data_IF_374835481406
#
_entry.id   IF_374835481406
#
_cell.length_a   1.000
_cell.length_b   1.000
_cell.length_c   1.000
_cell.angle_alpha   90.00
_cell.angle_beta   90.00
_cell.angle_gamma   90.00
#
_symmetry.space_group_name_H-M   'P 1'
#
loop_
_entity.id
_entity.type
_entity.pdbx_description
1 polymer ?
#
# COMPACT_ATOMS: atom_id res chain seq x y z
N UNK A 1 -6.27 31.84 18.75
CA UNK A 1 -5.01 30.96 18.71
C UNK A 1 -5.19 30.89 17.23
N UNK A 2 -4.09 31.25 16.51
CA UNK A 2 -4.91 31.08 14.89
C UNK A 2 -3.51 29.75 14.65
N UNK A 3 -3.59 28.81 13.98
CA UNK A 3 -3.12 27.63 13.29
C UNK A 3 -3.39 27.85 11.47
N UNK A 4 -2.02 28.18 11.01
CA UNK A 4 -2.09 28.38 10.09
C UNK A 4 -1.39 26.92 9.02
N UNK A 5 -2.03 26.67 7.69
CA UNK A 5 -0.88 26.07 7.24
C UNK A 5 -0.83 26.88 5.48
N UNK A 6 0.76 26.94 5.74
CA UNK A 6 1.43 27.32 4.59
C UNK A 6 1.85 26.37 3.50
N UNK A 7 0.52 26.80 2.38
CA UNK A 7 1.45 26.08 0.92
C UNK A 7 1.70 26.90 -0.16
N UNK A 8 2.93 26.50 -0.20
CA UNK A 8 3.76 26.87 -1.33
C UNK A 8 4.74 25.78 -2.57
N UNK A 9 3.62 25.54 -3.65
CA UNK A 9 4.16 25.25 -5.17
C UNK A 9 5.06 25.86 -5.71
N UNK A 10 6.21 25.03 -6.19
CA UNK A 10 6.88 25.21 -7.40
C UNK A 10 7.21 24.54 -8.17
N UNK A 11 7.95 24.57 -9.43
CA UNK A 11 8.24 23.66 -10.14
C UNK A 11 9.40 22.92 -9.46
N UNK A 12 9.96 22.53 -8.50
CA UNK A 12 10.85 21.63 -8.25
C UNK A 12 10.85 21.03 -6.85
N UNK A 13 9.82 21.72 -6.17
CA UNK A 13 9.76 21.20 -4.70
C UNK A 13 8.26 21.82 -4.54
N UNK A 14 7.30 21.01 -3.43
CA UNK A 14 5.83 21.31 -2.91
C UNK A 14 6.05 21.70 -1.04
N UNK A 15 6.05 22.51 -0.56
CA UNK A 15 6.71 23.19 0.61
C UNK A 15 5.05 23.19 1.31
N UNK A 16 5.35 22.57 3.09
CA UNK A 16 3.81 22.86 3.35
C UNK A 16 4.40 23.35 5.28
N UNK A 17 4.17 24.54 5.53
CA UNK A 17 4.89 25.05 6.64
C UNK A 17 3.33 24.99 7.87
N UNK A 18 3.51 24.50 8.99
CA UNK A 18 2.77 24.54 10.16
C UNK A 18 3.35 25.69 10.76
N UNK A 19 2.23 26.43 10.98
CA UNK A 19 2.72 28.28 11.71
C UNK A 19 1.44 27.92 13.03
N UNK A 20 1.99 28.51 14.06
CA UNK A 20 1.45 28.61 15.48
C UNK A 20 1.57 30.16 15.79
N UNK A 21 0.55 31.18 15.82
CA UNK A 21 0.91 32.44 15.99
C UNK A 21 1.75 33.45 15.49
N UNK A 22 2.09 33.01 14.14
CA UNK A 22 3.43 33.79 13.70
C UNK A 22 4.38 33.03 13.48
N UNK A 23 4.47 31.95 14.59
CA UNK A 23 5.47 31.18 14.89
C UNK A 23 5.86 30.09 14.01
N UNK A 24 6.93 29.44 13.47
CA UNK A 24 6.88 28.04 12.37
C UNK A 24 7.08 27.33 13.39
N UNK A 25 6.26 26.30 13.21
CA UNK A 25 6.62 24.87 13.93
C UNK A 25 7.33 23.60 13.06
N UNK A 26 6.62 23.24 11.86
CA UNK A 26 6.68 22.17 11.31
C UNK A 26 7.49 22.73 10.05
N UNK A 27 7.91 21.95 8.82
CA UNK A 27 8.06 21.93 7.82
C UNK A 27 8.32 20.59 6.93
N UNK A 28 7.34 20.79 6.04
CA UNK A 28 7.56 19.43 5.34
C UNK A 28 7.66 20.10 3.85
N UNK A 29 8.89 19.30 3.08
CA UNK A 29 9.19 19.65 1.85
C UNK A 29 9.12 18.16 0.75
N UNK A 30 8.59 18.67 -0.24
CA UNK A 30 8.19 16.79 -1.63
C UNK A 30 8.74 17.58 -2.67
N UNK A 31 10.06 16.40 -3.08
CA UNK A 31 10.18 16.33 -4.39
C UNK A 31 9.90 15.89 -5.55
N UNK A 32 9.87 15.56 -6.77
CA UNK A 32 8.93 15.18 -7.44
C UNK A 32 9.79 13.63 -7.64
N UNK A 33 10.98 14.05 -7.55
CA UNK A 33 12.29 12.62 -7.80
C UNK A 33 11.83 11.68 -6.46
N UNK A 34 11.74 12.00 -5.24
CA UNK A 34 11.36 11.20 -4.53
C UNK A 34 9.88 11.03 -3.96
N UNK A 35 8.87 10.58 -4.67
CA UNK A 35 7.63 10.18 -5.05
C UNK A 35 7.96 8.53 -5.18
N UNK A 36 8.22 7.93 -4.04
CA UNK A 36 7.44 6.34 -3.73
C UNK A 36 6.46 6.01 -4.28
N UNK A 37 6.31 4.66 -4.49
CA UNK A 37 4.76 3.97 -4.84
C UNK A 37 4.26 3.54 -3.10
N UNK A 38 5.21 3.10 -2.58
CA UNK A 38 4.82 2.07 -1.37
C UNK A 38 4.15 2.95 -0.64
N UNK A 39 3.23 2.38 0.15
CA UNK A 39 2.08 3.19 0.83
C UNK A 39 0.74 3.82 0.28
N UNK A 40 0.63 3.47 -1.09
CA UNK A 40 -0.35 4.28 -2.36
C UNK A 40 -1.11 2.78 -2.28
N UNK A 41 -2.32 2.79 -2.26
CA UNK A 41 -3.71 2.12 -2.48
C UNK A 41 -4.05 2.00 -3.68
N UNK A 42 -4.07 1.13 -4.46
CA UNK A 42 -4.62 0.85 -5.58
C UNK A 42 -6.08 -0.01 -5.73
N UNK A 43 -6.61 0.33 -6.53
CA UNK A 43 -7.79 -0.51 -6.99
C UNK A 43 -7.16 -1.63 -8.30
N UNK A 44 -6.95 -2.97 -7.99
CA UNK A 44 -6.01 -3.58 -9.19
C UNK A 44 -6.73 -4.77 -9.62
N UNK A 45 -6.43 -5.12 -10.50
CA UNK A 45 -7.17 -5.91 -11.18
C UNK A 45 -6.11 -7.68 -11.79
N UNK A 46 -6.68 -8.68 -11.33
CA UNK A 46 -5.46 -9.86 -11.27
C UNK A 46 -5.39 -10.10 -12.44
N UNK A 47 -4.29 -10.40 -13.05
CA UNK A 47 -4.14 -10.87 -14.78
C UNK A 47 -3.94 -12.12 -14.63
N UNK A 48 -3.21 -12.55 -13.79
CA UNK A 48 -2.22 -14.14 -13.57
C UNK A 48 -2.02 -14.87 -12.63
N UNK A 49 -2.56 -15.68 -12.30
CA UNK A 49 -2.60 -16.37 -10.82
C UNK A 49 -1.28 -17.63 -11.40
N UNK A 50 0.02 -17.76 -10.31
CA UNK A 50 0.68 -18.20 -10.07
C UNK A 50 0.68 -19.84 -9.73
N UNK A 51 0.37 -20.60 -9.66
CA UNK A 51 0.40 -21.97 -8.32
C UNK A 51 1.31 -22.08 -7.87
N UNK A 52 2.50 -22.68 -8.78
CA UNK A 52 3.80 -22.97 -8.80
C UNK A 52 4.64 -21.65 -7.65
N UNK A 53 4.44 -20.28 -7.92
CA UNK A 53 5.11 -19.23 -7.24
C UNK A 53 4.50 -18.84 -5.93
N UNK A 54 3.29 -19.62 -5.55
CA UNK A 54 1.97 -19.05 -4.84
C UNK A 54 1.97 -17.07 -4.62
N UNK A 55 1.38 -16.77 -5.81
CA UNK A 55 1.89 -15.68 -6.19
C UNK A 55 0.69 -15.08 -7.33
N UNK A 56 0.36 -14.28 -7.59
CA UNK A 56 -0.48 -13.22 -8.80
C UNK A 56 0.31 -12.31 -9.23
N UNK A 57 0.13 -12.03 -10.94
CA UNK A 57 -0.04 -10.68 -11.00
C UNK A 57 -0.98 -9.77 -11.19
N UNK A 58 -0.79 -8.66 -10.59
CA UNK A 58 -2.35 -7.62 -10.39
C UNK A 58 -1.95 -6.33 -11.15
N UNK A 59 -2.95 -6.11 -12.26
CA UNK A 59 -2.14 -4.47 -13.23
C UNK A 59 -3.23 -3.73 -12.32
N UNK A 60 -2.05 -2.74 -11.98
CA UNK A 60 -2.70 -1.30 -11.10
C UNK A 60 -2.88 -0.03 -12.04
N UNK A 61 -2.15 -0.01 -13.34
CA UNK A 61 -2.04 1.21 -13.78
C UNK A 61 -0.60 1.41 -14.30
N UNK A 62 0.30 0.83 -13.69
CA UNK A 62 1.70 0.83 -13.43
C UNK A 62 2.34 0.38 -15.36
N UNK A 63 3.64 0.62 -15.89
CA UNK A 63 3.91 0.37 -16.89
C UNK A 63 4.84 -1.52 -16.37
N UNK A 64 4.64 -1.87 -15.33
CA UNK A 64 4.88 -3.24 -15.03
C UNK A 64 3.90 -4.06 -13.98
N UNK A 65 3.12 -4.89 -14.44
CA UNK A 65 2.22 -5.83 -13.52
C UNK A 65 3.32 -6.19 -12.52
N UNK A 66 2.44 -5.55 -11.09
CA UNK A 66 2.68 -5.87 -9.50
C UNK A 66 2.32 -7.34 -9.41
N UNK A 67 3.00 -7.80 -8.30
CA UNK A 67 3.22 -8.89 -7.89
C UNK A 67 3.09 -9.02 -6.45
N UNK A 68 1.83 -9.86 -6.11
CA UNK A 68 0.99 -10.06 -4.68
C UNK A 68 1.73 -11.47 -4.63
N UNK A 69 2.05 -11.92 -3.24
CA UNK A 69 2.55 -13.43 -2.73
C UNK A 69 0.82 -14.16 -1.84
N UNK A 70 0.78 -14.72 -1.79
CA UNK A 70 -0.41 -15.56 -1.39
C UNK A 70 -0.42 -15.27 0.11
N UNK A 71 1.10 -14.94 1.21
CA UNK A 71 0.87 -14.48 2.29
C UNK A 71 0.48 -13.17 2.17
N UNK A 72 0.50 -12.29 1.12
CA UNK A 72 0.46 -11.26 1.56
C UNK A 72 -0.98 -10.60 1.22
N UNK A 73 -1.76 -11.87 0.86
CA UNK A 73 -3.50 -12.00 0.35
C UNK A 73 -4.03 -12.47 0.84
N UNK A 74 -3.92 -13.35 1.48
CA UNK A 74 -4.19 -13.89 2.82
C UNK A 74 -5.14 -13.13 3.87
N UNK A 75 -6.23 -13.29 4.24
CA UNK A 75 -7.05 -12.23 5.41
C UNK A 75 -6.45 -12.72 6.75
N UNK A 76 -6.61 -11.54 7.61
CA UNK A 76 -5.83 -12.00 8.70
C UNK A 76 -6.94 -12.14 10.03
N UNK A 77 -7.92 -13.05 9.47
CA UNK A 77 -9.31 -12.55 10.27
C UNK A 77 -9.52 -13.99 11.22
N UNK A 78 -9.91 -13.51 12.67
CA UNK A 78 -9.79 -14.52 13.97
C UNK A 78 -10.32 -15.95 13.83
N UNK A 79 -11.43 -15.95 12.44
CA UNK A 79 -12.22 -17.46 12.07
C UNK A 79 -10.53 -18.47 11.24
N UNK A 80 -9.68 -17.20 10.69
CA UNK A 80 -8.57 -17.95 9.78
C UNK A 80 -6.99 -18.42 10.91
N UNK A 81 -7.28 -17.95 12.15
CA UNK A 81 -6.50 -18.31 12.52
C UNK A 81 -7.01 -19.45 13.64
N UNK A 82 -8.00 -19.66 13.97
CA UNK A 82 -8.77 -20.40 14.68
C UNK A 82 -8.86 -22.16 13.89
N UNK A 83 -8.75 -21.99 12.44
CA UNK A 83 -8.80 -23.34 11.51
C UNK A 83 -7.35 -23.73 10.95
N UNK A 84 -6.29 -22.66 10.83
CA UNK A 84 -5.47 -23.01 10.01
C UNK A 84 -4.13 -23.14 10.98
N UNK A 85 -3.26 -24.44 10.94
CA UNK A 85 -2.34 -24.42 11.49
C UNK A 85 -1.09 -23.69 10.74
N UNK A 86 -1.24 -22.53 10.66
CA UNK A 86 0.06 -21.88 10.77
C UNK A 86 0.55 -21.59 9.07
N UNK A 87 -0.86 -22.68 8.09
CA UNK A 87 -0.63 -22.77 6.48
C UNK A 87 -0.81 -21.30 5.73
N UNK A 88 -0.10 -21.19 5.08
CA UNK A 88 -0.26 -20.08 4.03
C UNK A 88 -1.35 -20.60 3.13
N UNK A 89 -2.99 -20.33 2.92
CA UNK A 89 -3.75 -20.50 1.90
C UNK A 89 -3.19 -20.88 0.83
N UNK A 90 -3.64 -21.57 -0.15
CA UNK A 90 -3.28 -21.93 -1.57
C UNK A 90 -3.37 -20.28 -2.47
N UNK A 91 -2.54 -19.94 -3.06
CA UNK A 91 -3.06 -18.43 -3.87
C UNK A 91 -4.24 -18.78 -4.71
N UNK A 92 -4.30 -19.84 -5.15
CA UNK A 92 -5.71 -20.56 -6.41
C UNK A 92 -7.03 -20.56 -5.43
N UNK A 93 -6.90 -20.38 -4.19
CA UNK A 93 -7.95 -20.36 -3.18
C UNK A 93 -8.32 -19.05 -3.33
N UNK A 94 -7.17 -18.33 -2.89
CA UNK A 94 -7.65 -16.78 -2.61
C UNK A 94 -8.03 -15.83 -3.25
N UNK A 95 -7.33 -16.29 -5.22
CA UNK A 95 -6.89 -15.09 -5.80
C UNK A 95 -7.65 -16.09 -7.19
N UNK A 96 -8.80 -15.07 -8.30
CA UNK A 96 -8.40 -15.62 -9.44
C UNK A 96 -8.30 -14.89 -10.90
N UNK A 97 -8.42 -14.94 -11.64
CA UNK A 97 -7.94 -13.96 -12.75
C UNK A 97 -8.97 -13.34 -13.50
N UNK A 98 -8.93 -12.07 -13.68
CA UNK A 98 -9.67 -10.75 -13.62
C UNK A 98 -10.40 -10.44 -12.80
N UNK A 99 -10.05 -10.80 -11.42
CA UNK A 99 -10.55 -10.52 -10.05
C UNK A 99 -10.57 -9.41 -9.75
N UNK A 100 -10.90 -8.36 -9.48
CA UNK A 100 -10.72 -6.73 -8.81
C UNK A 100 -10.27 -6.62 -7.21
N UNK A 101 -9.09 -6.15 -6.90
CA UNK A 101 -9.04 -6.17 -5.19
C UNK A 101 -8.43 -4.72 -5.75
N UNK A 102 -8.75 -4.46 -3.85
CA UNK A 102 -7.46 -3.36 -3.31
C UNK A 102 -6.45 -4.12 -2.49
N UNK A 103 -5.22 -2.82 -3.44
CA UNK A 103 -3.79 -3.48 -3.14
C UNK A 103 -3.47 -1.94 -2.31
N UNK A 104 -2.45 -2.52 -1.63
CA UNK A 104 -0.97 -1.41 -1.47
C UNK A 104 -0.12 -1.86 -1.00
N UNK A 105 0.90 -0.83 -1.96
CA UNK A 105 2.08 -1.09 -2.26
C UNK A 105 3.02 -1.07 -1.08
N UNK A 106 3.85 -2.10 -0.98
CA UNK A 106 4.81 -2.62 0.33
C UNK A 106 6.48 -2.42 -0.52
N UNK A 107 6.43 -2.55 -1.41
CA UNK A 107 7.81 -2.44 -2.33
C UNK A 107 7.58 -1.76 -3.62
N UNK A 108 8.59 -0.72 -3.47
CA UNK A 108 8.97 -0.14 -4.96
C UNK A 108 9.23 -0.87 -5.99
N UNK A 109 8.79 -0.84 -7.19
CA UNK A 109 9.34 -1.57 -8.40
C UNK A 109 10.99 -1.46 -8.68
N UNK A 110 11.55 -2.45 -8.92
CA UNK A 110 13.10 -2.54 -8.80
C UNK A 110 13.45 -3.36 -10.49
N UNK A 111 14.32 -2.24 -11.42
CA UNK A 111 14.83 -3.10 -12.24
C UNK A 111 13.80 -3.85 -13.24
N UNK A 112 13.73 -4.89 -13.22
CA UNK A 112 13.14 -5.21 -14.23
C UNK A 112 11.30 -6.00 -13.54
N UNK A 113 11.53 -5.94 -12.03
CA UNK A 113 10.15 -6.45 -11.53
C UNK A 113 9.39 -5.37 -10.90
N UNK A 114 8.04 -5.78 -11.11
CA UNK A 114 7.00 -4.74 -10.74
C UNK A 114 7.01 -4.67 -9.35
N UNK A 115 6.60 -3.97 -8.54
CA UNK A 115 6.06 -3.29 -7.01
C UNK A 115 5.56 -4.44 -6.46
N UNK A 116 5.75 -4.59 -4.85
CA UNK A 116 5.15 -5.62 -4.33
C UNK A 116 3.95 -5.48 -3.37
N UNK A 117 2.59 -6.27 -3.93
CA UNK A 117 1.61 -5.49 -3.18
C UNK A 117 1.13 -6.82 -1.48
N UNK A 118 0.25 -5.54 -1.17
CA UNK A 118 -0.43 -6.75 -0.01
C UNK A 118 -2.38 -6.34 -0.07
N UNK A 119 -2.77 -7.10 0.80
CA UNK A 119 -4.15 -6.83 0.72
C UNK A 119 -4.61 -6.57 1.78
N UNK A 120 -3.60 -6.35 2.84
CA UNK A 120 -3.78 -5.92 3.82
C UNK A 120 -2.96 -4.43 4.05
N UNK A 121 -4.64 -3.56 3.98
CA UNK A 121 -4.73 -2.04 3.80
C UNK A 121 -4.01 -1.86 5.63
N UNK A 122 -3.12 -1.10 5.33
CA UNK A 122 -2.72 0.05 6.76
C UNK A 122 -3.12 1.50 6.34
N UNK A 123 -3.53 2.38 7.04
CA UNK A 123 -3.47 3.41 7.44
C UNK A 123 -2.91 4.24 8.29
N UNK A 124 -1.60 4.48 8.55
CA UNK A 124 -0.49 5.24 9.32
C UNK A 124 -1.17 6.55 9.57
N UNK A 125 -1.55 6.73 10.92
CA UNK A 125 -1.59 8.46 11.16
C UNK A 125 -0.63 8.68 12.31
N UNK A 126 -0.31 9.97 13.11
CA UNK A 126 0.24 10.22 14.11
C UNK A 126 0.71 9.62 15.31
N UNK A 127 -0.50 8.72 15.90
CA UNK A 127 -0.32 7.76 17.13
C UNK A 127 -0.92 6.52 16.86
N UNK A 128 -1.70 5.93 15.88
CA UNK A 128 -2.27 5.19 15.85
C UNK A 128 -1.95 4.16 14.21
N UNK A 129 -1.96 3.48 14.04
CA UNK A 129 -2.50 2.30 12.66
C UNK A 129 -3.97 1.98 12.51
N UNK A 130 -4.22 2.36 11.28
CA UNK A 130 -5.48 1.60 11.29
C UNK A 130 -5.43 0.57 10.57
N UNK A 131 -5.67 -1.08 10.52
CA UNK A 131 -5.70 -1.83 9.91
C UNK A 131 -7.14 -2.23 10.11
N UNK A 132 -7.86 -2.08 8.75
CA UNK A 132 -9.39 -3.16 8.79
C UNK A 132 -9.90 -4.20 8.60
N UNK A 133 -8.54 -5.02 8.27
CA UNK A 133 -8.76 -6.22 8.03
C UNK A 133 -8.28 -7.34 8.76
N UNK A 134 -7.74 -6.74 9.66
CA UNK A 134 -7.34 -7.60 11.21
C UNK A 134 -8.48 -7.79 12.35
N UNK A 135 -8.57 -8.89 12.04
CA UNK A 135 -9.68 -8.93 13.13
C UNK A 135 -9.03 -9.33 14.86
N UNK A 136 -9.81 -8.42 15.82
CA UNK A 136 -9.65 -8.63 16.97
C UNK A 136 -9.70 -9.86 17.69
#
# INVERSE_FOLDING_TARGET
MSEEILINVTPRETRVALVENGALQEVYIERARRRGLVGKVYRGKVCRVLPGMQAAFVDIGLERAAFLHASDATPRTAEAVTEHNGTVADITRLLHEGQVISVQVIKDPLGTKGARLTTQITIPSRYLVFVPNVAN
#
